data_IF_668699608926
#
_entry.id   IF_668699608926
#
_cell.length_a   1.000
_cell.length_b   1.000
_cell.length_c   1.000
_cell.angle_alpha   90.00
_cell.angle_beta   90.00
_cell.angle_gamma   90.00
#
_symmetry.space_group_name_H-M   'P 1'
#
loop_
_entity.id
_entity.type
_entity.pdbx_description
1 polymer ?
#
# COMPACT_ATOMS: atom_id res chain seq x y z
N UNK A 1 -1.81 15.91 2.30
CA UNK A 1 -2.67 16.63 2.12
C UNK A 1 -4.09 16.51 2.33
N UNK A 2 -4.95 15.92 2.69
CA UNK A 2 -5.96 15.56 3.07
C UNK A 2 -6.25 15.60 4.59
N UNK A 3 -5.23 15.48 5.34
CA UNK A 3 -4.98 15.51 7.18
C UNK A 3 -4.50 16.93 7.07
N UNK A 4 -3.64 17.63 6.39
CA UNK A 4 -3.66 19.18 6.66
C UNK A 4 -4.79 19.86 6.22
N UNK A 5 -5.48 19.44 5.27
CA UNK A 5 -6.91 19.86 4.84
C UNK A 5 -8.16 20.01 6.17
N UNK A 6 -8.07 18.64 6.32
CA UNK A 6 -8.46 18.74 8.40
C UNK A 6 -8.68 19.71 9.09
N UNK A 7 -7.30 19.99 9.35
CA UNK A 7 -7.07 21.14 10.48
C UNK A 7 -7.34 22.67 9.85
N UNK A 8 -7.63 22.47 8.52
CA UNK A 8 -8.09 24.47 8.36
C UNK A 8 -9.63 23.97 7.57
N UNK A 9 -10.58 23.45 8.56
CA UNK A 9 -11.89 22.90 8.29
C UNK A 9 -12.74 24.34 8.70
N UNK A 10 -12.23 25.17 10.07
CA UNK A 10 -12.74 26.33 9.82
C UNK A 10 -12.15 27.59 9.54
N UNK A 11 -11.24 27.27 8.91
CA UNK A 11 -10.40 28.37 7.97
C UNK A 11 -10.93 28.33 6.69
N UNK A 12 -11.81 27.28 6.16
CA UNK A 12 -12.74 26.96 5.02
C UNK A 12 -14.14 28.00 5.05
N UNK A 13 -14.72 27.68 6.78
CA UNK A 13 -15.71 27.90 6.86
C UNK A 13 -15.73 29.51 6.92
N UNK A 14 -14.45 29.98 7.72
CA UNK A 14 -14.40 31.67 7.55
C UNK A 14 -13.85 32.45 6.03
N UNK A 15 -13.32 31.20 4.91
CA UNK A 15 -13.37 31.74 4.17
C UNK A 15 -15.12 32.01 3.10
N UNK A 16 -15.79 31.25 3.27
CA UNK A 16 -16.68 31.37 3.24
C UNK A 16 -18.09 31.98 3.44
N UNK A 17 -17.56 33.22 4.57
CA UNK A 17 -18.36 33.78 5.50
C UNK A 17 -17.70 34.97 4.55
N UNK A 18 -16.40 35.21 4.54
CA UNK A 18 -15.50 36.59 4.24
C UNK A 18 -16.14 37.01 2.44
N UNK A 19 -15.53 35.77 1.37
CA UNK A 19 -15.75 35.99 0.40
C UNK A 19 -16.74 35.31 -0.45
N UNK A 20 -17.85 35.65 -1.07
CA UNK A 20 -19.06 35.55 -1.80
C UNK A 20 -18.59 35.18 -3.16
N UNK A 21 -17.81 35.17 -3.37
CA UNK A 21 -17.63 34.43 -4.56
C UNK A 21 -16.67 32.83 -4.72
N UNK A 22 -16.56 32.62 -2.90
CA UNK A 22 -15.86 30.97 -2.87
C UNK A 22 -17.90 30.27 -2.25
N UNK A 23 -17.85 29.77 -3.84
CA UNK A 23 -18.90 28.77 -3.71
C UNK A 23 -18.41 27.16 -3.53
N UNK A 24 -17.16 27.09 -3.25
CA UNK A 24 -16.77 25.64 -2.89
C UNK A 24 -16.63 25.03 -1.84
N UNK A 25 -17.14 25.63 -0.47
CA UNK A 25 -16.77 25.31 0.69
C UNK A 25 -17.45 24.08 0.90
N UNK A 26 -16.61 23.22 1.46
CA UNK A 26 -17.04 21.65 1.80
C UNK A 26 -17.65 21.63 2.92
N UNK A 27 -18.82 20.85 2.74
CA UNK A 27 -20.00 20.52 3.48
C UNK A 27 -19.46 19.82 4.75
N UNK A 28 -20.03 19.86 6.22
CA UNK A 28 -19.48 19.21 7.12
C UNK A 28 -19.49 17.44 7.05
N UNK A 29 -20.51 17.09 6.09
CA UNK A 29 -20.41 15.69 5.91
C UNK A 29 -19.33 15.20 4.83
N UNK A 30 -18.81 16.24 3.73
CA UNK A 30 -17.53 16.02 3.15
C UNK A 30 -16.32 15.65 4.03
N UNK A 31 -16.16 16.91 5.56
CA UNK A 31 -15.28 16.38 6.33
C UNK A 31 -15.76 15.35 6.89
N UNK A 32 -16.34 14.47 7.33
CA UNK A 32 -16.78 12.96 7.68
C UNK A 32 -16.25 12.45 6.42
N UNK A 33 -16.52 12.62 5.27
CA UNK A 33 -15.48 11.96 4.36
C UNK A 33 -14.34 11.50 4.23
N UNK A 34 -13.76 13.04 4.20
CA UNK A 34 -12.11 12.92 4.32
C UNK A 34 -11.58 12.64 5.48
N UNK A 35 -12.28 12.72 6.53
CA UNK A 35 -11.57 11.47 7.77
C UNK A 35 -11.51 9.99 7.41
N UNK A 36 -12.53 9.68 7.07
CA UNK A 36 -12.44 7.97 7.02
C UNK A 36 -11.95 7.65 5.47
N UNK A 37 -11.52 8.42 4.46
CA UNK A 37 -10.37 8.54 3.29
C UNK A 37 -8.91 8.74 4.34
N UNK A 38 -8.31 9.75 4.72
CA UNK A 38 -7.46 9.37 5.88
C UNK A 38 -7.26 8.52 6.09
N UNK A 39 -7.85 7.43 6.93
CA UNK A 39 -7.84 6.09 8.22
C UNK A 39 -7.27 5.30 7.07
N UNK A 40 -8.01 5.15 5.54
CA UNK A 40 -7.44 4.29 5.01
C UNK A 40 -6.19 4.41 4.07
N UNK A 41 -6.33 5.56 3.71
CA UNK A 41 -4.60 5.78 3.01
C UNK A 41 -3.94 6.15 4.05
N UNK A 42 -3.78 5.88 4.96
CA UNK A 42 -2.45 5.95 6.33
C UNK A 42 -1.65 5.01 6.15
N UNK A 43 -2.64 3.73 5.96
CA UNK A 43 -1.49 2.76 5.24
C UNK A 43 -0.31 3.44 4.68
N UNK A 44 -0.84 2.92 3.49
CA UNK A 44 -0.41 3.47 2.36
C UNK A 44 0.62 4.73 2.43
N UNK A 45 0.66 5.70 3.49
CA UNK A 45 1.27 6.91 3.70
C UNK A 45 2.43 6.38 4.40
N UNK A 46 2.20 5.70 5.60
CA UNK A 46 3.08 4.92 6.22
C UNK A 46 3.92 4.02 5.65
N UNK A 47 3.68 2.84 4.38
CA UNK A 47 4.50 2.30 3.99
C UNK A 47 4.92 2.93 2.73
N UNK A 48 4.57 3.81 1.81
CA UNK A 48 5.06 4.90 0.76
C UNK A 48 6.27 5.53 2.01
N UNK A 49 6.12 5.73 3.10
CA UNK A 49 7.20 6.98 3.60
C UNK A 49 8.41 6.09 4.51
N UNK A 50 8.31 4.65 4.40
CA UNK A 50 9.03 3.43 4.67
C UNK A 50 9.80 3.73 3.20
N UNK A 51 9.43 2.80 2.17
CA UNK A 51 10.01 2.78 0.97
C UNK A 51 10.40 4.13 0.85
N UNK A 52 10.15 5.19 0.83
CA UNK A 52 10.84 6.29 0.33
C UNK A 52 11.63 6.70 1.00
N UNK A 53 12.45 5.96 2.12
CA UNK A 53 13.31 6.59 2.84
C UNK A 53 15.11 6.34 2.06
N UNK A 54 16.00 7.53 2.36
CA UNK A 54 17.35 7.55 1.66
C UNK A 54 18.18 7.33 2.78
N UNK A 55 18.20 7.35 3.82
CA UNK A 55 19.30 7.12 5.29
C UNK A 55 19.20 5.36 5.35
N UNK A 56 18.49 4.83 4.46
CA UNK A 56 18.61 2.99 5.18
C UNK A 56 18.05 2.66 4.27
N UNK A 57 18.77 1.25 3.66
CA UNK A 57 18.33 0.50 2.54
C UNK A 57 16.72 -0.04 2.74
N UNK A 58 16.08 0.13 1.21
CA UNK A 58 14.43 0.27 1.34
C UNK A 58 13.92 -0.83 0.78
N UNK A 59 14.69 -1.35 -0.23
CA UNK A 59 14.92 -2.96 -1.07
C UNK A 59 14.05 -3.71 -0.27
N UNK A 60 14.63 -4.15 0.86
CA UNK A 60 14.58 -5.53 1.63
C UNK A 60 13.45 -5.22 2.38
N UNK A 61 13.08 -3.92 2.17
CA UNK A 61 11.31 -3.61 3.17
C UNK A 61 10.11 -3.92 2.32
N UNK A 62 10.96 -3.91 0.73
CA UNK A 62 9.65 -3.23 -0.11
C UNK A 62 8.97 -4.39 0.16
N UNK A 63 8.81 -5.53 0.01
CA UNK A 63 8.25 -6.43 -0.43
C UNK A 63 6.85 -6.81 1.24
N UNK A 64 7.46 -6.53 2.41
CA UNK A 64 6.76 -6.19 3.87
C UNK A 64 6.07 -5.22 3.13
N UNK A 65 5.97 -4.16 2.97
CA UNK A 65 5.26 -2.98 2.97
C UNK A 65 4.28 -3.33 1.43
N UNK A 66 4.61 -3.69 0.55
CA UNK A 66 3.20 -3.87 -0.35
C UNK A 66 2.30 -4.76 0.23
N UNK A 67 2.75 -5.92 0.88
CA UNK A 67 2.04 -6.64 1.85
C UNK A 67 1.23 -6.07 2.39
N UNK A 68 1.32 -5.14 3.34
CA UNK A 68 0.66 -4.55 4.41
C UNK A 68 -0.32 -3.57 3.25
N UNK A 69 0.20 -2.98 2.43
CA UNK A 69 -1.02 -2.36 1.67
C UNK A 69 -1.71 -3.44 1.02
N UNK A 70 -1.19 -3.98 0.60
CA UNK A 70 -2.59 -5.19 0.25
C UNK A 70 -3.65 -5.54 1.16
N UNK A 71 -3.23 -6.56 2.65
CA UNK A 71 -3.79 -6.33 3.61
C UNK A 71 -4.50 -5.19 3.93
N UNK A 72 -4.21 -3.94 3.83
CA UNK A 72 -5.35 -2.99 4.11
C UNK A 72 -6.52 -2.67 3.24
N UNK A 73 -5.90 -3.11 2.02
CA UNK A 73 -7.37 -2.81 1.14
C UNK A 73 -8.12 -4.30 1.29
N UNK A 74 -7.24 -5.22 1.72
CA UNK A 74 -8.70 -6.50 1.57
C UNK A 74 -9.29 -6.21 2.77
N UNK A 75 -9.02 -6.10 3.89
CA UNK A 75 -9.53 -5.75 5.05
C UNK A 75 -11.02 -4.96 5.21
N UNK A 76 -10.44 -3.74 4.16
CA UNK A 76 -11.28 -2.66 3.95
C UNK A 76 -12.26 -2.78 2.77
N UNK A 77 -11.94 -4.00 1.97
CA UNK A 77 -12.89 -4.49 0.75
C UNK A 77 -14.47 -4.40 0.73
N UNK A 78 -14.91 -4.85 1.84
CA UNK A 78 -16.32 -5.18 2.41
C UNK A 78 -16.52 -4.27 3.31
N UNK A 79 -15.96 -2.86 3.70
CA UNK A 79 -16.20 -1.95 4.02
C UNK A 79 -17.99 -1.44 4.55
N UNK A 80 -18.29 -1.51 5.70
CA UNK A 80 -20.01 -0.83 5.92
C UNK A 80 -20.64 0.34 5.08
N UNK A 81 -19.77 1.22 4.46
CA UNK A 81 -20.24 2.35 4.14
C UNK A 81 -19.81 2.35 2.61
N UNK A 82 -20.87 2.83 1.85
CA UNK A 82 -20.37 2.41 0.50
C UNK A 82 -19.67 2.69 -0.32
N UNK A 83 -19.47 4.12 -0.33
CA UNK A 83 -18.23 5.51 -0.32
C UNK A 83 -16.68 4.48 -0.68
N UNK A 84 -16.67 4.59 1.13
CA UNK A 84 -15.63 3.86 1.28
C UNK A 84 -15.16 2.67 0.25
N UNK A 85 -15.96 1.50 0.44
CA UNK A 85 -15.85 0.15 -0.25
C UNK A 85 -15.55 0.83 -1.67
N UNK A 86 -16.20 1.64 -2.43
CA UNK A 86 -16.53 1.78 -4.09
C UNK A 86 -15.32 2.26 -4.08
N UNK A 87 -14.38 3.37 -3.51
CA UNK A 87 -12.88 4.05 -3.37
C UNK A 87 -11.88 2.64 -3.00
N UNK A 88 -12.02 1.44 -1.84
CA UNK A 88 -10.85 0.83 -2.05
C UNK A 88 -11.15 -0.36 -3.10
N UNK A 89 -12.63 -0.93 -3.46
CA UNK A 89 -12.24 -1.62 -4.58
C UNK A 89 -12.02 -0.92 -5.90
N UNK A 90 -11.78 -0.17 -6.26
CA UNK A 90 -11.08 0.83 -7.35
C UNK A 90 -9.57 0.93 -7.26
N UNK A 91 -9.01 1.18 -5.88
CA UNK A 91 -7.78 0.77 -5.14
C UNK A 91 -7.52 -0.32 -5.72
N UNK A 92 -8.08 -1.38 -5.26
CA UNK A 92 -7.69 -2.97 -5.07
C UNK A 92 -7.34 -3.42 -6.59
N UNK A 93 -8.43 -3.12 -7.22
CA UNK A 93 -8.36 -3.19 -9.14
C UNK A 93 -7.52 -2.92 -9.35
N UNK A 94 -6.75 -1.56 -9.08
CA UNK A 94 -5.37 -1.13 -9.17
C UNK A 94 -4.12 -1.50 -8.95
N UNK A 95 -4.20 -2.17 -7.73
CA UNK A 95 -3.20 -2.86 -6.92
C UNK A 95 -3.00 -4.36 -7.58
N UNK A 96 -4.21 -4.82 -7.13
CA UNK A 96 -3.67 -6.66 -8.10
C UNK A 96 -3.60 -6.39 -9.29
N UNK A 97 -4.05 -5.19 -10.82
CA UNK A 97 -3.43 -5.04 -11.92
C UNK A 97 -2.15 -5.11 -11.38
N UNK A 98 -1.35 -4.08 -10.81
CA UNK A 98 0.55 -4.38 -10.81
C UNK A 98 1.04 -4.90 -9.87
N UNK A 99 0.31 -5.97 -9.40
CA UNK A 99 0.84 -6.67 -8.62
C UNK A 99 0.49 -8.34 -8.84
N UNK A 100 0.29 -8.20 -10.07
CA UNK A 100 -0.69 -9.89 -9.99
C UNK A 100 0.37 -10.49 -10.39
N UNK A 101 1.61 -10.17 -10.83
CA UNK A 101 2.79 -11.48 -11.25
C UNK A 101 3.79 -11.06 -9.85
N UNK A 102 4.26 -12.22 -9.91
CA UNK A 102 5.70 -12.01 -8.77
C UNK A 102 7.20 -11.34 -9.30
N UNK A 103 7.15 -9.65 -8.81
CA UNK A 103 8.24 -9.34 -9.15
C UNK A 103 9.76 -9.77 -8.20
N UNK A 104 10.36 -10.31 -8.85
CA UNK A 104 11.51 -11.35 -8.84
C UNK A 104 13.12 -10.54 -8.32
N UNK A 105 12.86 -9.12 -8.93
CA UNK A 105 14.03 -8.28 -8.17
C UNK A 105 13.54 -7.95 -6.54
N UNK A 106 12.38 -7.62 -6.01
CA UNK A 106 11.38 -7.26 -4.88
C UNK A 106 11.70 -8.28 -4.04
N UNK A 107 11.83 -9.87 -4.41
CA UNK A 107 11.16 -11.11 -3.73
C UNK A 107 12.65 -11.27 -3.47
N UNK A 108 13.65 -11.86 -4.36
CA UNK A 108 15.22 -11.73 -3.86
C UNK A 108 15.51 -10.60 -3.40
N UNK A 109 15.26 -9.35 -3.18
CA UNK A 109 16.05 -7.98 -2.38
C UNK A 109 15.47 -8.75 -0.78
N UNK A 110 13.65 -9.46 -0.63
CA UNK A 110 14.11 -9.56 0.43
C UNK A 110 14.31 -10.74 1.30
N UNK A 111 14.52 -11.58 0.51
CA UNK A 111 15.56 -12.66 0.49
C UNK A 111 17.08 -12.41 1.12
N UNK A 112 17.59 -11.85 0.35
CA UNK A 112 19.11 -11.14 0.92
C UNK A 112 19.06 -10.86 2.55
N UNK A 113 17.98 -10.05 2.47
CA UNK A 113 17.97 -9.67 4.09
C UNK A 113 18.09 -11.03 5.12
N UNK A 114 19.27 -10.84 5.62
CA UNK A 114 19.67 -11.75 6.61
C UNK A 114 19.07 -12.17 7.73
N UNK A 115 18.37 -11.51 7.87
CA UNK A 115 17.42 -11.19 9.45
C UNK A 115 15.93 -11.85 8.85
N UNK A 116 15.43 -12.07 7.10
CA UNK A 116 14.33 -12.66 7.11
C UNK A 116 14.68 -13.63 6.31
N UNK A 117 15.67 -13.88 5.06
CA UNK A 117 15.83 -15.27 4.48
C UNK A 117 14.20 -15.20 3.84
N UNK A 118 14.30 -16.54 3.23
CA UNK A 118 13.07 -17.17 2.62
C UNK A 118 11.45 -16.83 3.30
N UNK A 119 12.12 -16.52 4.55
CA UNK A 119 10.68 -16.37 5.62
C UNK A 119 9.59 -15.04 4.95
N UNK A 120 10.48 -14.24 3.98
CA UNK A 120 9.99 -12.86 3.72
C UNK A 120 8.90 -13.28 2.46
N UNK A 121 9.47 -14.34 1.43
CA UNK A 121 8.49 -14.75 0.71
C UNK A 121 7.59 -15.93 1.17
N UNK A 122 8.30 -16.84 2.01
CA UNK A 122 7.49 -18.00 2.69
C UNK A 122 5.88 -16.82 3.46
N UNK A 123 6.38 -15.92 4.25
CA UNK A 123 5.37 -15.13 4.95
C UNK A 123 4.44 -14.13 4.30
N UNK A 124 4.45 -13.44 3.03
CA UNK A 124 4.23 -12.38 2.14
C UNK A 124 3.41 -12.70 1.34
N UNK A 125 4.00 -14.10 0.16
CA UNK A 125 3.20 -14.46 -0.75
C UNK A 125 2.05 -14.91 -0.66
N UNK A 126 1.63 -16.14 0.25
CA UNK A 126 0.34 -16.02 0.57
C UNK A 126 -0.85 -15.16 0.71
N UNK A 127 -0.24 -13.74 1.12
CA UNK A 127 -1.24 -12.95 1.14
C UNK A 127 -1.70 -11.70 -0.11
N UNK A 128 -0.60 -12.15 -0.79
CA UNK A 128 -0.27 -11.35 -2.26
C UNK A 128 -0.69 -12.07 -3.50
N UNK A 129 -0.44 -13.15 -3.60
CA UNK A 129 -1.08 -14.14 -4.82
C UNK A 129 -2.39 -15.15 -4.68
N UNK A 130 -3.10 -15.55 -5.39
CA UNK A 130 -3.43 -17.15 -5.21
C UNK A 130 -2.98 -17.94 -4.52
N UNK A 131 -3.32 -19.01 -4.10
CA UNK A 131 -2.95 -20.58 -3.65
C UNK A 131 -2.07 -21.23 -4.31
N UNK A 132 -2.68 -21.24 -5.28
CA UNK A 132 -1.71 -22.11 -6.67
C UNK A 132 -0.83 -21.31 -6.99
N UNK A 133 -0.68 -20.16 -6.91
CA UNK A 133 0.73 -19.64 -7.87
C UNK A 133 1.77 -19.33 -6.46
N UNK A 134 1.18 -19.65 -5.12
CA UNK A 134 2.87 -19.37 -4.39
C UNK A 134 3.47 -20.27 -4.40
N UNK A 135 3.36 -21.35 -4.37
CA UNK A 135 4.56 -22.61 -4.74
C UNK A 135 5.20 -22.16 -5.41
N UNK A 136 4.88 -22.03 -6.52
CA UNK A 136 5.46 -21.93 -8.08
C UNK A 136 6.18 -20.40 -8.23
N UNK A 137 5.80 -19.20 -7.82
CA UNK A 137 6.32 -18.04 -6.85
C UNK A 137 7.49 -18.05 -6.06
N UNK A 138 7.16 -18.93 -5.17
CA UNK A 138 8.00 -19.40 -4.20
C UNK A 138 9.46 -20.34 -4.70
N UNK A 139 9.05 -21.03 -5.44
CA UNK A 139 10.32 -22.17 -6.09
C UNK A 139 11.35 -21.26 -7.12
N UNK A 140 10.32 -20.68 -8.00
CA UNK A 140 11.28 -19.53 -8.46
C UNK A 140 12.20 -18.69 -8.12
N UNK A 141 11.36 -18.23 -6.75
CA UNK A 141 12.65 -17.71 -6.48
C UNK A 141 13.63 -18.23 -5.86
N UNK A 142 13.51 -19.74 -5.83
CA UNK A 142 14.94 -19.97 -4.57
C UNK A 142 15.47 -20.65 -6.11
N UNK A 143 14.71 -21.08 -7.03
CA UNK A 143 15.80 -20.95 -8.75
C UNK A 143 16.60 -19.88 -9.25
N UNK A 144 16.08 -19.48 -8.93
CA UNK A 144 16.65 -17.94 -9.86
C UNK A 144 17.50 -17.92 -8.30
N UNK A 145 17.61 -17.50 -7.62
CA UNK A 145 19.21 -17.38 -6.31
C UNK A 145 20.22 -18.48 -6.57
N UNK A 146 19.83 -19.84 -6.51
CA UNK A 146 20.30 -20.56 -6.87
C UNK A 146 21.63 -20.52 -7.81
N UNK A 147 20.66 -20.21 -9.28
CA UNK A 147 21.79 -19.96 -10.37
C UNK A 147 22.27 -18.63 -10.38
N UNK A 148 21.98 -17.43 -9.32
CA UNK A 148 22.81 -16.90 -9.14
C UNK A 148 24.21 -17.04 -8.59
N UNK A 149 23.88 -18.06 -7.62
CA UNK A 149 24.87 -18.87 -6.98
C UNK A 149 26.38 -19.54 -7.81
N UNK A 150 25.20 -20.18 -8.57
CA UNK A 150 26.24 -21.24 -9.34
C UNK A 150 26.87 -19.97 -10.65
N UNK A 151 26.47 -19.08 -10.86
CA UNK A 151 27.12 -18.00 -12.06
C UNK A 151 28.57 -17.46 -10.99
N UNK A 152 28.65 -17.23 -9.89
CA UNK A 152 29.45 -16.57 -9.14
C UNK A 152 30.27 -17.51 -8.45
N UNK A 153 29.91 -18.58 -8.51
CA UNK A 153 31.04 -20.17 -7.62
C UNK A 153 31.87 -20.47 -8.59
#
# INVERSE_FOLDING_TARGET
>A
MLSCALRFREAFKMLHDRDPRYDSCPLDEDWDKVQKVCLVLESFWTSTHIISGSEYPTSNLFLQEVQKVKSSLDKNANHKESFIKDLVCRMKLKFDKYWSECNLLIAIDAVLDPTKKLLAVEFCFPKLYLKEEVVQNISKVKETLTTLYEEYA
#
